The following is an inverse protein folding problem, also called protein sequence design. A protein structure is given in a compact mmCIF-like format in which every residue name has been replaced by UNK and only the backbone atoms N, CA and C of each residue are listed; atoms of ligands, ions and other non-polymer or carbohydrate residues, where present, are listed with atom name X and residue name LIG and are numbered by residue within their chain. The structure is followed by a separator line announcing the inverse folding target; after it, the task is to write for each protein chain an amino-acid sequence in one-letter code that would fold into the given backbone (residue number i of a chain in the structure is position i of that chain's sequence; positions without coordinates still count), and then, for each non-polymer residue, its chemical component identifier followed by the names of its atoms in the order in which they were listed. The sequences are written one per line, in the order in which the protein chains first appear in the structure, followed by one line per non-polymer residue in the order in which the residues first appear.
data_IF_342477628300
#
_entry.id   IF_342477628300
#
_cell.length_a   1.000
_cell.length_b   1.000
_cell.length_c   1.000
_cell.angle_alpha   90.00
_cell.angle_beta   90.00
_cell.angle_gamma   90.00
#
_symmetry.space_group_name_H-M   'P 1'
#
loop_
_entity.id
_entity.type
_entity.pdbx_description
1 polymer ?
#
# COMPACT_ATOMS: atom_id res chain seq x y z
N UNK A 1 -25.88 31.96 2.62
CA UNK A 1 -26.57 30.29 2.63
C UNK A 1 -25.00 30.05 3.15
N UNK A 2 -25.22 29.68 4.27
CA UNK A 2 -23.57 29.43 5.35
C UNK A 2 -23.39 27.83 4.80
N UNK A 3 -22.49 27.88 4.78
CA UNK A 3 -21.50 26.53 4.65
C UNK A 3 -21.28 26.06 6.04
N UNK A 4 -21.79 25.38 6.79
CA UNK A 4 -20.94 24.55 7.99
C UNK A 4 -20.37 23.56 7.30
N UNK A 5 -18.68 23.57 7.36
CA UNK A 5 -17.74 22.29 7.77
C UNK A 5 -18.00 21.52 8.80
N UNK A 6 -18.89 20.50 8.58
CA UNK A 6 -19.00 19.55 9.62
C UNK A 6 -17.51 18.55 9.55
N UNK A 7 -17.09 18.92 10.35
CA UNK A 7 -15.98 18.49 11.07
C UNK A 7 -16.06 17.67 12.43
N UNK A 8 -17.19 16.85 12.37
CA UNK A 8 -17.69 16.17 13.67
C UNK A 8 -16.27 15.20 14.02
N UNK A 9 -16.41 15.23 15.24
CA UNK A 9 -15.45 14.71 16.19
C UNK A 9 -15.16 13.13 16.02
N UNK A 10 -14.24 11.84 15.78
CA UNK A 10 -14.43 10.69 15.51
C UNK A 10 -16.19 10.24 16.72
N UNK A 11 -17.01 9.70 16.00
CA UNK A 11 -17.71 8.88 17.08
C UNK A 11 -17.37 7.68 17.67
N UNK A 12 -17.43 7.70 19.41
CA UNK A 12 -17.12 6.87 20.40
C UNK A 12 -17.20 5.15 19.31
N UNK A 13 -17.77 5.14 18.27
CA UNK A 13 -17.75 4.06 17.63
C UNK A 13 -16.72 3.66 16.85
N UNK A 14 -16.24 4.13 15.90
CA UNK A 14 -14.88 4.65 15.39
C UNK A 14 -13.58 4.54 16.50
N UNK A 15 -13.98 5.06 17.63
CA UNK A 15 -12.33 5.09 18.35
C UNK A 15 -12.38 3.85 18.84
N UNK A 16 -13.26 2.80 19.17
CA UNK A 16 -13.24 1.60 19.72
C UNK A 16 -12.97 0.42 18.59
N UNK A 17 -13.42 0.65 17.46
CA UNK A 17 -13.15 -0.28 15.93
C UNK A 17 -11.63 0.23 16.09
N UNK A 18 -10.79 1.35 16.26
CA UNK A 18 -9.86 1.96 15.84
C UNK A 18 -8.52 1.03 17.14
N UNK A 19 -9.37 0.78 17.97
CA UNK A 19 -8.49 0.10 19.51
C UNK A 19 -8.68 -1.75 18.90
N UNK A 20 -9.36 -1.97 18.70
CA UNK A 20 -10.13 -3.37 17.99
C UNK A 20 -8.80 -3.60 17.06
N UNK A 21 -8.79 -2.73 16.00
CA UNK A 21 -7.65 -2.93 15.08
C UNK A 21 -6.17 -3.17 15.76
N UNK A 22 -5.78 -2.06 16.32
CA UNK A 22 -4.66 -1.76 17.04
C UNK A 22 -4.22 -3.04 17.61
N UNK A 23 -4.95 -3.54 18.87
CA UNK A 23 -4.64 -4.25 19.48
C UNK A 23 -4.45 -6.16 18.76
N UNK A 24 -5.52 -6.03 17.71
CA UNK A 24 -5.46 -7.13 17.06
C UNK A 24 -4.03 -7.48 16.16
N UNK A 25 -4.01 -6.60 15.51
CA UNK A 25 -2.86 -6.39 14.81
C UNK A 25 -1.28 -6.65 15.91
N UNK A 26 -1.32 -6.34 16.99
CA UNK A 26 -0.17 -6.28 17.61
C UNK A 26 -0.40 -7.84 18.06
N UNK A 27 -1.30 -8.58 18.51
CA UNK A 27 -1.34 -9.82 18.99
C UNK A 27 -1.35 -10.65 17.65
N UNK A 28 -1.86 -10.56 16.29
CA UNK A 28 -1.35 -11.14 15.22
C UNK A 28 0.18 -11.22 14.97
N UNK A 29 1.20 -10.03 15.05
CA UNK A 29 2.28 -9.86 14.58
C UNK A 29 2.95 -10.82 15.60
N UNK A 30 2.45 -10.79 16.79
CA UNK A 30 3.70 -11.05 17.67
C UNK A 30 2.94 -12.39 18.23
N UNK A 31 2.09 -13.40 18.05
CA UNK A 31 1.21 -14.55 18.45
C UNK A 31 1.24 -15.17 17.49
N UNK A 32 0.78 -14.50 16.12
CA UNK A 32 0.20 -15.63 14.60
C UNK A 32 -1.33 -15.23 14.87
N UNK A 33 -1.74 -15.15 13.54
CA UNK A 33 -3.38 -14.83 13.88
C UNK A 33 -4.05 -16.20 14.27
N UNK A 34 -3.39 -17.75 13.89
CA UNK A 34 -4.07 -18.50 14.17
C UNK A 34 -4.08 -18.91 15.87
N UNK A 35 -2.99 -18.74 16.66
CA UNK A 35 -3.11 -18.12 18.05
C UNK A 35 -3.38 -17.03 18.73
N UNK A 36 -4.25 -16.32 17.89
CA UNK A 36 -4.68 -15.60 18.82
C UNK A 36 -6.51 -15.64 18.71
N UNK A 37 -7.28 -15.22 19.89
CA UNK A 37 -8.49 -15.35 19.96
C UNK A 37 -9.41 -14.18 20.43
N UNK A 38 -10.47 -13.90 19.46
CA UNK A 38 -11.50 -12.50 20.01
C UNK A 38 -11.20 -12.23 21.41
N UNK A 39 -11.27 -13.39 22.54
CA UNK A 39 -11.00 -13.12 23.89
C UNK A 39 -9.97 -12.32 24.25
N UNK A 40 -8.55 -12.77 23.47
CA UNK A 40 -7.37 -12.35 23.82
C UNK A 40 -7.63 -10.84 23.65
N UNK A 41 -8.00 -10.65 21.94
CA UNK A 41 -8.04 -9.12 21.83
C UNK A 41 -9.08 -8.06 22.52
N UNK A 42 -10.13 -8.71 23.02
CA UNK A 42 -11.11 -7.85 23.67
C UNK A 42 -10.69 -7.67 25.34
N UNK A 43 -10.18 -8.81 25.66
CA UNK A 43 -9.37 -8.81 27.13
C UNK A 43 -8.11 -7.79 26.98
N UNK A 44 -7.28 -7.44 26.05
CA UNK A 44 -6.24 -6.73 25.64
C UNK A 44 -6.62 -5.03 25.41
N UNK A 45 -7.86 -4.73 25.38
CA UNK A 45 -8.79 -3.11 25.41
C UNK A 45 -9.71 -3.19 26.51
N UNK A 46 -10.04 -4.20 27.14
CA UNK A 46 -11.08 -3.92 28.22
C UNK A 46 -12.29 -3.89 27.87
N UNK A 47 -12.44 -4.60 27.42
CA UNK A 47 -14.08 -4.80 26.79
C UNK A 47 -14.45 -5.97 26.70
N UNK A 48 -15.84 -6.42 26.35
CA UNK A 48 -16.45 -7.67 26.72
C UNK A 48 -16.80 -8.58 25.35
N UNK A 49 -16.52 -9.24 25.07
CA UNK A 49 -16.68 -9.93 23.44
C UNK A 49 -18.00 -9.78 22.81
N UNK A 50 -18.87 -9.42 23.25
CA UNK A 50 -20.05 -8.86 22.95
C UNK A 50 -20.36 -7.42 22.18
N UNK A 51 -19.27 -6.48 22.82
CA UNK A 51 -18.82 -5.56 22.53
C UNK A 51 -18.23 -5.36 21.32
N UNK A 52 -17.06 -6.22 20.92
CA UNK A 52 -16.12 -6.50 19.72
C UNK A 52 -17.08 -7.01 18.81
N UNK A 53 -18.19 -7.96 19.00
CA UNK A 53 -19.15 -8.64 17.56
C UNK A 53 -19.84 -7.73 17.36
N UNK A 54 -20.17 -6.08 18.12
CA UNK A 54 -20.73 -5.18 17.54
C UNK A 54 -20.04 -4.36 16.68
N UNK A 55 -18.92 -4.71 16.44
CA UNK A 55 -18.08 -4.54 15.12
C UNK A 55 -17.44 -4.96 14.33
N UNK A 56 -16.89 -6.38 14.38
CA UNK A 56 -16.85 -7.47 13.86
C UNK A 56 -16.68 -8.62 14.22
N UNK A 57 -18.17 -9.22 13.04
CA UNK A 57 -18.49 -10.21 13.26
C UNK A 57 -17.60 -11.47 13.53
N UNK A 58 -16.43 -11.55 12.99
CA UNK A 58 -15.52 -12.68 13.73
C UNK A 58 -14.15 -12.31 13.42
N UNK A 59 -13.06 -12.98 13.58
CA UNK A 59 -11.67 -12.65 13.90
C UNK A 59 -11.60 -12.25 12.19
N UNK A 60 -11.60 -13.22 11.47
CA UNK A 60 -11.21 -13.32 9.70
C UNK A 60 -11.87 -11.16 9.65
N UNK A 61 -12.50 -10.64 9.70
CA UNK A 61 -13.05 -9.32 9.50
C UNK A 61 -12.11 -8.52 10.04
N UNK A 62 -11.70 -8.62 11.26
CA UNK A 62 -10.48 -7.97 11.51
C UNK A 62 -9.36 -8.15 10.80
N UNK A 63 -9.17 -9.40 10.49
CA UNK A 63 -7.63 -9.74 9.11
C UNK A 63 -8.10 -8.99 7.79
N UNK A 64 -9.07 -8.91 7.84
CA UNK A 64 -9.44 -8.84 6.05
C UNK A 64 -9.56 -7.28 6.46
N UNK A 65 -9.89 -6.37 7.18
CA UNK A 65 -10.14 -5.15 7.58
C UNK A 65 -8.31 -4.38 7.93
N UNK A 66 -7.76 -5.07 8.51
CA UNK A 66 -6.47 -4.92 9.39
C UNK A 66 -5.30 -4.41 7.37
N UNK A 67 -5.83 -5.86 6.70
CA UNK A 67 -5.20 -6.39 5.46
C UNK A 67 -5.88 -5.16 3.71
N UNK A 68 -7.08 -5.05 3.82
CA UNK A 68 -7.29 -3.66 3.39
C UNK A 68 -6.51 -2.58 3.73
N UNK A 69 -6.75 -1.94 5.13
CA UNK A 69 -6.36 -1.11 5.27
C UNK A 69 -4.45 -1.08 4.61
N UNK A 70 -4.07 -1.90 4.75
CA UNK A 70 -2.42 -1.85 4.21
C UNK A 70 -2.80 -1.78 2.47
N UNK A 71 -3.49 -2.14 1.71
CA UNK A 71 -3.84 -1.86 0.16
C UNK A 71 -4.04 -0.94 -0.23
N UNK A 72 -5.16 -0.29 0.42
CA UNK A 72 -5.94 0.59 0.25
C UNK A 72 -5.21 2.30 1.04
N UNK A 73 -4.33 2.62 1.72
CA UNK A 73 -4.02 3.54 2.37
C UNK A 73 -3.03 4.64 1.83
N UNK A 74 -2.12 3.73 1.00
CA UNK A 74 -0.92 5.11 0.54
C UNK A 74 -0.98 4.96 -1.26
N UNK A 75 -0.61 3.52 -1.69
CA UNK A 75 -0.54 3.35 -3.26
C UNK A 75 -2.13 4.04 -3.82
N UNK A 76 -3.62 3.45 -3.43
CA UNK A 76 -4.75 3.80 -3.80
C UNK A 76 -4.70 5.09 -3.29
N UNK A 77 -4.59 5.65 -2.75
CA UNK A 77 -4.83 7.32 -2.04
C UNK A 77 -4.34 8.19 -2.68
N UNK A 78 -2.83 7.72 -3.93
CA UNK A 78 -2.07 8.53 -4.83
C UNK A 78 -3.30 8.32 -6.20
N UNK A 79 -3.71 7.43 -6.09
CA UNK A 79 -4.45 7.26 -7.56
C UNK A 79 -6.06 8.45 -7.50
N UNK A 80 -6.33 7.88 -6.14
CA UNK A 80 -7.67 8.63 -5.42
C UNK A 80 -8.07 9.85 -5.28
N UNK A 81 -9.06 10.12 -6.01
CA UNK A 81 -9.29 11.59 -6.34
C UNK A 81 -8.46 12.44 -7.02
N UNK A 82 -7.77 11.89 -8.04
CA UNK A 82 -7.06 12.62 -9.26
C UNK A 82 -7.36 12.08 -10.75
N UNK A 83 -8.20 12.94 -11.58
CA UNK A 83 -8.46 13.09 -12.93
C UNK A 83 -6.89 12.09 -13.52
N UNK A 84 -7.21 11.20 -14.16
CA UNK A 84 -5.85 10.46 -14.80
C UNK A 84 -5.16 10.98 -15.71
N UNK A 85 -5.49 12.22 -16.35
CA UNK A 85 -4.99 13.66 -17.09
C UNK A 85 -3.88 14.38 -16.28
N UNK A 86 -4.43 14.62 -14.65
CA UNK A 86 -3.71 15.36 -13.82
C UNK A 86 -2.63 14.66 -12.96
N UNK A 87 -2.59 13.30 -13.37
CA UNK A 87 -1.64 12.21 -12.75
C UNK A 87 -0.47 12.03 -14.11
N UNK A 88 -0.89 12.08 -15.03
CA UNK A 88 -0.03 11.53 -16.26
C UNK A 88 0.93 13.14 -16.65
N UNK A 89 0.40 14.09 -16.10
CA UNK A 89 1.62 15.37 -16.85
C UNK A 89 2.21 15.24 -15.40
N UNK A 90 2.41 14.49 -13.92
CA UNK A 90 3.43 14.68 -12.76
C UNK A 90 4.48 13.95 -13.76
N UNK A 91 4.24 12.86 -14.48
CA UNK A 91 6.10 12.54 -14.84
C UNK A 91 6.34 11.74 -13.98
N UNK A 92 8.01 11.72 -14.23
CA UNK A 92 8.97 11.86 -13.21
C UNK A 92 8.56 11.39 -11.61
N UNK A 93 7.97 12.27 -11.51
CA UNK A 93 7.28 12.88 -9.72
C UNK A 93 6.46 11.97 -9.21
N UNK A 94 5.29 11.60 -10.03
CA UNK A 94 4.20 10.71 -9.77
C UNK A 94 5.18 9.08 -9.77
N UNK A 95 5.77 8.88 -10.39
CA UNK A 95 6.78 7.74 -10.09
C UNK A 95 7.93 7.44 -8.44
N UNK A 96 8.40 8.52 -8.20
CA UNK A 96 8.99 9.26 -7.30
C UNK A 96 8.22 8.85 -5.86
N UNK A 97 6.84 9.32 -6.31
CA UNK A 97 5.66 9.56 -4.72
C UNK A 97 5.63 8.21 -4.53
N UNK A 98 5.17 6.97 -5.67
CA UNK A 98 4.91 5.61 -6.05
C UNK A 98 6.05 5.11 -5.44
N UNK A 99 7.73 5.00 -5.96
CA UNK A 99 8.57 4.38 -4.86
C UNK A 99 8.60 5.20 -3.29
N UNK A 100 8.31 6.09 -2.97
CA UNK A 100 8.56 6.86 -1.89
C UNK A 100 7.54 5.90 -0.76
N UNK A 101 6.30 6.28 -1.69
CA UNK A 101 5.19 5.59 -0.72
C UNK A 101 5.54 4.15 -0.37
N UNK A 102 5.69 2.92 -1.29
CA UNK A 102 6.56 2.02 -1.22
C UNK A 102 7.46 1.60 0.02
N UNK A 103 8.37 2.59 -0.06
CA UNK A 103 9.70 2.61 0.75
C UNK A 103 9.23 2.71 2.20
N UNK A 104 8.31 3.97 2.68
CA UNK A 104 7.62 3.94 3.87
C UNK A 104 6.64 2.62 4.35
N UNK A 105 6.11 2.09 3.57
CA UNK A 105 6.00 0.45 3.97
C UNK A 105 6.78 -0.11 5.33
N UNK A 106 7.57 0.24 5.00
CA UNK A 106 9.02 -0.63 5.81
C UNK A 106 9.89 0.24 7.15
N UNK A 107 8.78 1.44 6.72
CA UNK A 107 9.53 2.27 7.94
C UNK A 107 8.59 2.68 8.91
N UNK A 108 7.20 2.32 8.65
CA UNK A 108 5.86 2.91 9.66
C UNK A 108 6.09 1.59 10.19
N UNK A 109 5.87 1.39 11.65
CA UNK A 109 6.05 0.59 12.45
C UNK A 109 4.70 -0.36 12.51
N UNK A 110 3.42 0.25 12.22
CA UNK A 110 1.86 -0.73 11.53
C UNK A 110 2.01 -1.25 10.34
N UNK A 111 2.62 -0.49 9.33
CA UNK A 111 2.76 -1.06 8.07
C UNK A 111 3.67 -1.98 7.56
N UNK A 112 4.81 -2.31 7.98
CA UNK A 112 5.38 -2.89 8.36
C UNK A 112 4.55 -4.38 9.21
N UNK A 113 4.20 -4.32 10.23
CA UNK A 113 3.58 -5.28 11.24
C UNK A 113 2.26 -6.26 9.49
N UNK A 114 1.85 -4.98 9.19
CA UNK A 114 0.55 -5.36 8.48
C UNK A 114 1.37 -6.09 7.75
N UNK A 115 2.46 -5.75 6.66
CA UNK A 115 3.17 -6.22 5.26
C UNK A 115 3.32 -7.99 5.74
N UNK A 116 3.85 -7.69 7.07
CA UNK A 116 4.62 -9.23 7.18
C UNK A 116 3.12 -10.20 7.73
N UNK A 117 2.41 -9.35 8.81
CA UNK A 117 0.75 -10.30 8.56
C UNK A 117 0.30 -10.87 7.16
N UNK A 118 -0.17 -9.76 6.16
CA UNK A 118 -0.10 -10.22 5.22
C UNK A 118 0.53 -11.35 4.21
N UNK A 119 2.15 -11.72 4.14
CA UNK A 119 3.05 -12.34 3.40
C UNK A 119 3.08 -13.57 4.52
N UNK A 120 2.77 -14.14 5.70
CA UNK A 120 2.55 -14.70 6.97
C UNK A 120 1.08 -15.80 6.02
N UNK A 121 -0.18 -14.81 6.16
CA UNK A 121 -1.21 -15.31 5.90
C UNK A 121 -1.85 -15.76 3.93
N UNK A 122 -0.87 -15.19 3.21
CA UNK A 122 -1.43 -15.09 1.60
C UNK A 122 -1.40 -16.79 1.41
N UNK A 123 -0.55 -17.28 1.83
CA UNK A 123 -0.69 -18.62 0.99
C UNK A 123 -1.43 -19.75 2.40
N UNK A 124 -2.58 -19.27 3.40
CA UNK A 124 -3.03 -20.18 4.58
C UNK A 124 -4.32 -19.66 3.93
N UNK A 125 -4.66 -18.59 3.57
CA UNK A 125 -6.10 -17.77 3.79
C UNK A 125 -6.58 -17.21 2.10
N UNK A 126 -7.43 -17.97 1.67
CA UNK A 126 -7.71 -17.84 0.12
C UNK A 126 -8.11 -16.14 -0.06
N UNK A 127 -9.00 -15.10 1.16
CA UNK A 127 -9.73 -14.57 0.97
C UNK A 127 -8.91 -13.28 1.01
N UNK A 128 -7.41 -13.46 2.09
CA UNK A 128 -6.44 -12.58 2.13
C UNK A 128 -5.50 -12.59 0.47
N UNK A 129 -5.66 -14.01 -0.15
CA UNK A 129 -5.15 -13.56 -1.38
C UNK A 129 -5.55 -12.96 -2.15
N UNK A 130 -7.00 -13.29 -2.73
CA UNK A 130 -8.00 -12.13 -3.01
C UNK A 130 -7.80 -11.29 -3.18
N UNK A 131 -7.48 -10.53 -1.79
CA UNK A 131 -7.39 -8.89 -1.46
C UNK A 131 -6.30 -8.47 -2.00
N UNK A 132 -5.12 -9.04 -1.73
CA UNK A 132 -3.64 -8.67 -2.25
C UNK A 132 -4.02 -8.90 -3.92
N UNK A 133 -4.45 -9.89 -4.37
CA UNK A 133 -4.56 -9.80 -5.81
C UNK A 133 -5.49 -8.35 -6.48
N UNK A 134 -6.89 -8.41 -6.17
CA UNK A 134 -7.66 -7.56 -6.70
C UNK A 134 -6.94 -6.20 -6.32
N UNK A 135 -7.24 -6.08 -5.07
CA UNK A 135 -7.40 -4.54 -4.48
C UNK A 135 -5.65 -3.74 -4.92
N UNK A 136 -4.70 -4.91 -4.43
CA UNK A 136 -3.41 -4.26 -4.57
C UNK A 136 -2.61 -4.54 -6.09
N UNK A 137 -2.67 -5.96 -6.22
CA UNK A 137 -1.53 -5.75 -7.69
C UNK A 137 -2.54 -5.26 -8.86
N UNK A 138 -3.93 -5.80 -9.27
CA UNK A 138 -4.86 -5.67 -9.88
C UNK A 138 -4.87 -3.93 -10.24
N UNK A 139 -5.49 -3.44 -9.27
CA UNK A 139 -6.08 -1.83 -8.92
C UNK A 139 -4.74 -1.22 -9.44
N UNK A 140 -3.93 -1.43 -8.91
CA UNK A 140 -2.40 -0.56 -8.58
C UNK A 140 -1.39 -0.59 -10.04
N UNK A 141 -1.10 -1.74 -10.70
CA UNK A 141 -0.42 -1.96 -12.04
C UNK A 141 -2.06 -1.25 -13.05
N UNK A 142 -3.05 -1.58 -13.04
CA UNK A 142 -4.28 -0.95 -14.35
C UNK A 142 -4.06 0.24 -14.16
N UNK A 143 -3.79 0.79 -13.28
CA UNK A 143 -4.19 2.17 -12.65
C UNK A 143 -2.79 3.31 -13.16
N UNK A 144 -1.72 3.18 -13.14
CA UNK A 144 -0.57 3.03 -13.45
C UNK A 144 -0.06 2.30 -14.79
N UNK A 145 -0.83 1.46 -15.47
CA UNK A 145 -0.95 1.14 -17.03
C UNK A 145 -1.93 2.24 -17.75
N UNK A 146 -2.91 2.75 -16.94
CA UNK A 146 -3.56 3.93 -17.70
C UNK A 146 -2.90 5.17 -17.48
N UNK A 147 -1.86 5.63 -16.47
CA UNK A 147 -1.42 7.15 -16.52
C UNK A 147 -0.03 6.90 -17.50
N UNK A 148 0.40 5.77 -17.79
CA UNK A 148 1.21 5.40 -18.66
C UNK A 148 1.00 5.57 -20.20
N UNK A 149 -0.33 4.95 -20.56
CA UNK A 149 -0.88 5.32 -21.75
C UNK A 149 -1.36 6.49 -21.97
N UNK A 150 -1.91 7.62 -21.00
CA UNK A 150 -1.67 8.79 -21.24
C UNK A 150 -0.70 10.00 -21.22
N UNK A 151 0.37 9.25 -20.92
CA UNK A 151 1.99 9.63 -21.17
C UNK A 151 2.39 9.79 -22.11
N UNK A 152 2.30 8.50 -22.71
CA UNK A 152 2.14 8.69 -24.53
C UNK A 152 1.27 9.06 -25.27
N UNK A 153 0.38 9.52 -24.77
CA UNK A 153 -0.60 10.22 -25.66
C UNK A 153 0.00 11.95 -25.45
N UNK A 154 0.88 11.75 -25.03
CA UNK A 154 0.82 13.53 -24.23
C UNK A 154 2.84 13.80 -24.72
N UNK A 155 3.19 12.95 -25.46
CA UNK A 155 4.55 12.49 -25.50
C UNK A 155 5.51 12.63 -24.72
N UNK A 156 5.33 12.43 -23.46
CA UNK A 156 5.85 12.56 -22.38
C UNK A 156 6.98 11.38 -22.52
N UNK A 157 6.23 10.11 -22.97
CA UNK A 157 7.63 8.78 -22.46
C UNK A 157 6.86 8.22 -23.96
N UNK A 158 8.06 7.56 -24.54
CA UNK A 158 7.88 6.58 -25.27
C UNK A 158 7.26 5.90 -25.55
N UNK A 159 6.67 5.23 -26.68
CA UNK A 159 5.64 4.42 -27.05
C UNK A 159 5.82 2.84 -26.66
N UNK A 160 4.84 2.40 -26.24
CA UNK A 160 5.40 0.79 -25.71
C UNK A 160 4.20 0.28 -25.35
N UNK A 161 4.16 -0.96 -24.60
CA UNK A 161 3.01 -1.44 -23.74
C UNK A 161 2.79 -1.21 -22.82
N UNK A 162 1.92 -0.19 -22.06
CA UNK A 162 1.51 0.40 -20.71
C UNK A 162 1.38 -0.39 -19.60
N UNK A 163 1.08 -1.87 -19.66
CA UNK A 163 1.09 -3.14 -18.84
C UNK A 163 2.17 -3.41 -18.87
N UNK A 164 2.73 -3.73 -19.31
CA UNK A 164 4.01 -4.22 -19.26
C UNK A 164 5.27 -3.20 -18.20
N UNK A 165 4.89 -1.85 -19.23
CA UNK A 165 5.81 -0.64 -18.27
C UNK A 165 5.40 -0.56 -17.18
N UNK A 166 4.08 -0.72 -16.68
CA UNK A 166 3.40 -0.82 -15.40
C UNK A 166 4.20 -1.74 -13.96
N UNK A 167 4.12 -3.28 -14.70
CA UNK A 167 4.94 -4.03 -14.25
C UNK A 167 5.80 -4.09 -13.63
N UNK A 168 6.88 -3.90 -15.04
CA UNK A 168 8.57 -3.49 -14.91
C UNK A 168 8.64 -2.39 -13.82
N UNK A 169 7.53 -1.48 -13.32
CA UNK A 169 8.37 -0.55 -12.83
C UNK A 169 7.65 -0.86 -11.15
N UNK A 170 6.71 -1.57 -10.76
CA UNK A 170 6.29 -2.31 -9.77
C UNK A 170 7.31 -3.33 -9.02
N UNK A 171 7.64 -4.54 -9.75
CA UNK A 171 8.48 -5.68 -10.09
C UNK A 171 9.69 -5.10 -9.12
N UNK A 172 10.87 -4.22 -9.24
CA UNK A 172 11.63 -3.94 -8.22
C UNK A 172 11.41 -3.16 -6.87
N UNK A 173 10.62 -2.92 -7.14
CA UNK A 173 9.87 -2.30 -5.44
C UNK A 173 9.54 -3.17 -4.62
N UNK A 174 8.26 -4.15 -5.01
CA UNK A 174 8.41 -5.60 -4.27
C UNK A 174 9.31 -6.30 -3.62
N UNK A 175 10.37 -6.28 -4.50
CA UNK A 175 11.87 -6.57 -4.44
C UNK A 175 12.57 -6.54 -3.20
N UNK A 176 12.95 -4.92 -3.46
CA UNK A 176 13.62 -3.73 -2.81
C UNK A 176 12.91 -4.04 -1.30
N UNK A 177 11.20 -3.98 -1.37
CA UNK A 177 10.76 -3.63 0.21
C UNK A 177 10.60 -5.33 0.54
N UNK A 178 10.75 -6.52 0.08
CA UNK A 178 11.19 -7.77 0.71
C UNK A 178 12.44 -7.72 1.29
N UNK A 179 13.28 -7.54 0.61
CA UNK A 179 14.77 -7.38 1.39
C UNK A 179 14.87 -6.30 2.88
N UNK A 180 14.34 -5.27 2.11
CA UNK A 180 14.37 -4.26 3.70
C UNK A 180 13.93 -5.50 4.70
N UNK A 181 12.62 -5.59 4.86
CA UNK A 181 11.70 -6.39 5.64
C UNK A 181 12.68 -7.71 6.10
N UNK A 182 13.49 -8.57 5.15
CA UNK A 182 14.58 -9.50 5.17
C UNK A 182 15.97 -9.12 6.31
N UNK A 183 16.25 -8.04 5.92
CA UNK A 183 17.44 -7.19 6.72
C UNK A 183 16.58 -6.74 7.80
N UNK A 184 15.59 -5.97 8.60
CA UNK A 184 15.01 -5.84 9.79
C UNK A 184 14.59 -6.36 10.50
N UNK A 185 14.33 -8.16 10.39
CA UNK A 185 14.49 -9.34 10.93
C UNK A 185 15.51 -9.37 11.70
N UNK A 186 16.13 -9.83 10.62
CA UNK A 186 18.17 -9.81 10.96
C UNK A 186 18.37 -8.50 11.82
N UNK A 187 18.00 -7.52 11.72
CA UNK A 187 18.70 -6.43 12.70
C UNK A 187 19.88 -5.78 11.62
N UNK A 188 19.78 -6.33 10.52
CA UNK A 188 20.76 -5.44 9.70
C UNK A 188 20.68 -4.02 9.29
N UNK A 189 21.52 -3.88 8.58
CA UNK A 189 21.56 -2.41 7.85
C UNK A 189 20.71 -2.10 6.51
N UNK A 190 19.81 -1.67 6.24
CA UNK A 190 18.83 -1.49 5.05
C UNK A 190 19.06 -0.47 3.97
N UNK A 191 20.46 0.88 4.40
CA UNK A 191 20.57 1.85 3.86
C UNK A 191 21.09 1.56 2.25
N UNK A 192 21.60 0.44 1.82
CA UNK A 192 21.92 0.10 0.24
C UNK A 192 20.59 -0.18 -0.36
N UNK A 193 19.76 -1.11 0.20
CA UNK A 193 18.28 -1.28 -0.39
C UNK A 193 17.49 -0.29 -0.38
N UNK A 194 17.89 0.59 0.96
CA UNK A 194 16.91 2.02 0.44
C UNK A 194 16.89 2.72 -0.29
N UNK A 195 18.54 2.63 -0.87
CA UNK A 195 18.68 3.93 -1.99
C UNK A 195 18.26 3.32 -3.49
N UNK A 196 17.83 2.37 -3.62
CA UNK A 196 17.37 1.61 -4.78
C UNK A 196 15.86 1.77 -4.90
N UNK A 197 15.26 2.50 -4.67
CA UNK A 197 13.78 2.88 -4.71
C UNK A 197 14.55 4.15 -5.27
N UNK A 198 15.28 5.57 -4.98
CA UNK A 198 14.86 6.37 -5.92
C UNK A 198 16.18 5.89 -7.21
N UNK A 199 17.06 5.07 -7.12
CA UNK A 199 17.44 5.16 -7.97
C UNK A 199 17.14 4.15 -9.43
N UNK A 200 16.18 3.66 -9.33
CA UNK A 200 14.94 2.54 -10.21
C UNK A 200 14.35 3.58 -11.13
N UNK A 201 13.59 4.55 -9.88
CA UNK A 201 12.47 5.51 -10.71
C UNK A 201 13.69 6.52 -11.79
N UNK A 202 14.84 7.01 -11.39
CA UNK A 202 15.82 7.78 -11.82
C UNK A 202 16.16 6.89 -13.07
N UNK A 203 16.52 4.96 -13.17
CA UNK A 203 16.60 4.64 -14.15
C UNK A 203 16.08 4.50 -15.14
N UNK A 204 14.56 3.66 -14.52
CA UNK A 204 12.98 3.51 -15.15
C UNK A 204 13.02 5.01 -16.21
N UNK A 205 12.85 5.91 -15.42
CA UNK A 205 12.17 7.47 -16.21
C UNK A 205 13.69 7.32 -17.31
N UNK A 206 14.67 7.65 -17.18
CA UNK A 206 15.57 7.76 -18.26
C UNK A 206 15.56 6.74 -19.42
N UNK A 207 14.71 5.59 -19.12
CA UNK A 207 14.78 4.80 -19.99
C UNK A 207 13.37 4.65 -21.34
N UNK A 208 12.23 5.96 -19.84
CA UNK A 208 10.88 5.67 -20.81
C UNK A 208 10.76 6.99 -21.33
N UNK A 209 11.72 8.02 -20.92
CA UNK A 209 10.72 9.48 -21.61
C UNK A 209 11.60 9.76 -23.04
N UNK A 210 10.41 10.73 -23.27
CA UNK A 210 10.91 11.39 -24.55
C UNK A 210 12.26 12.25 -24.21
N UNK A 211 13.19 12.27 -24.88
CA UNK A 211 14.14 13.33 -24.90
C UNK A 211 13.88 13.80 -26.45
N UNK A 212 13.69 15.47 -26.20
CA UNK A 212 13.62 16.09 -27.14
C UNK A 212 15.28 15.76 -27.69
N UNK A 213 15.39 15.25 -28.16
CA UNK A 213 16.65 15.23 -29.66
C UNK A 213 16.32 16.67 -30.31
N UNK A 214 17.33 17.34 -30.40
CA UNK A 214 17.00 18.47 -30.64
C UNK A 214 16.98 18.84 -32.51
N UNK A 215 16.16 19.36 -32.57
CA UNK A 215 15.69 20.14 -33.61
C UNK A 215 17.04 20.55 -34.23
N UNK A 216 17.46 19.51 -35.38
CA UNK A 216 18.71 20.58 -36.38
C UNK A 216 18.26 20.50 -37.22
N UNK A 217 17.31 21.85 -37.26
CA UNK A 217 16.94 22.52 -38.82
C UNK A 217 17.78 23.47 -38.95
#
# INVERSE_FOLDING_TARGET
MSLQNDTSAPSKNSKTKDKILKHALKLFSSKGYKATTVRDISGSIGIKQSALYNHFKNKDAILETLISNLTSSAIVTLFDDKDTQALQMQGKALLLSLATTFKLIGFDGQNEALLRLLMQEIYRNEHIREIYNEYFYQENVKKLSGVFFGMMQEDIIKSSDPLLLANEFFAPLFFYQMQVSLLKLDKKSTSSVVSMFEKHVDYFWDNIKITKQETLF
#
